data_IF_111435853966
#
_entry.id   IF_111435853966
#
_cell.length_a   1.000
_cell.length_b   1.000
_cell.length_c   1.000
_cell.angle_alpha   90.00
_cell.angle_beta   90.00
_cell.angle_gamma   90.00
#
_symmetry.space_group_name_H-M   'P 1'
#
loop_
_entity.id
_entity.type
_entity.pdbx_description
1 polymer ?
#
# COMPACT_ATOMS: atom_id res chain seq x y z
N UNK A 1 32.19 9.67 -27.97
CA UNK A 1 31.85 10.76 -27.50
C UNK A 1 29.91 10.27 -26.93
N UNK A 2 29.94 9.24 -26.40
CA UNK A 2 28.57 9.21 -26.26
C UNK A 2 28.25 8.30 -24.36
N UNK A 3 30.16 8.28 -24.35
CA UNK A 3 30.96 7.29 -22.99
C UNK A 3 30.97 8.08 -22.00
N UNK A 4 31.55 9.47 -21.90
CA UNK A 4 31.31 10.58 -21.15
C UNK A 4 30.04 11.14 -20.44
N UNK A 5 28.96 11.13 -20.87
CA UNK A 5 27.63 11.58 -20.45
C UNK A 5 27.21 10.18 -19.05
N UNK A 6 27.52 9.09 -19.17
CA UNK A 6 26.81 7.75 -18.60
C UNK A 6 27.71 8.66 -16.60
N UNK A 7 28.85 9.39 -16.69
CA UNK A 7 29.61 9.16 -15.17
C UNK A 7 29.37 10.47 -14.35
N UNK A 8 28.29 11.04 -14.71
CA UNK A 8 27.83 12.69 -14.36
C UNK A 8 26.11 12.62 -13.80
N UNK A 9 26.13 11.49 -13.89
CA UNK A 9 24.75 11.25 -13.08
C UNK A 9 24.83 10.95 -11.34
N UNK A 10 25.17 11.56 -10.73
CA UNK A 10 25.47 10.88 -9.60
C UNK A 10 24.27 10.14 -9.38
N UNK A 11 24.37 9.04 -8.88
CA UNK A 11 23.26 7.71 -8.20
C UNK A 11 22.34 8.93 -7.55
N UNK A 12 21.00 8.50 -6.83
CA UNK A 12 20.30 8.79 -6.43
C UNK A 12 20.91 8.94 -4.67
N UNK A 13 20.88 10.19 -4.09
CA UNK A 13 21.39 9.96 -2.79
C UNK A 13 20.44 9.07 -1.51
N UNK A 14 21.12 8.32 -1.07
CA UNK A 14 19.70 6.64 -0.31
C UNK A 14 19.36 8.01 0.33
N UNK A 15 17.92 7.87 0.54
CA UNK A 15 16.84 8.05 1.90
C UNK A 15 17.22 8.16 2.85
N UNK A 16 17.03 9.12 4.13
CA UNK A 16 17.00 8.79 5.34
C UNK A 16 16.23 8.11 5.89
N UNK A 17 16.47 7.36 6.99
CA UNK A 17 15.94 6.13 7.63
C UNK A 17 14.39 6.93 8.15
N UNK A 18 14.66 8.17 8.63
CA UNK A 18 13.93 9.21 8.74
C UNK A 18 12.37 9.32 7.75
N UNK A 19 13.11 9.48 6.53
CA UNK A 19 12.05 9.95 5.29
C UNK A 19 11.98 8.81 4.80
N UNK A 20 12.23 7.84 5.18
CA UNK A 20 11.36 6.24 4.70
C UNK A 20 10.42 5.60 5.59
N UNK A 21 10.15 6.52 7.06
CA UNK A 21 9.20 5.90 8.06
C UNK A 21 8.21 6.96 7.84
N UNK A 22 8.44 8.29 7.30
CA UNK A 22 7.48 9.36 6.77
C UNK A 22 6.99 8.54 5.48
N UNK A 23 7.62 8.30 5.05
CA UNK A 23 6.98 7.68 3.28
C UNK A 23 6.44 6.65 3.97
N UNK A 24 6.40 5.77 4.28
CA UNK A 24 5.99 4.44 4.45
C UNK A 24 4.31 5.08 5.36
N UNK A 25 4.27 5.66 6.36
CA UNK A 25 3.35 6.36 7.17
C UNK A 25 2.44 6.86 5.74
N UNK A 26 2.90 8.47 4.88
CA UNK A 26 2.11 8.94 4.61
C UNK A 26 1.47 8.00 2.99
N UNK A 27 2.38 7.29 2.36
CA UNK A 27 2.14 6.34 1.34
C UNK A 27 0.81 5.30 1.90
N UNK A 28 1.19 4.48 3.12
CA UNK A 28 -0.04 3.59 3.70
C UNK A 28 -1.06 4.68 4.11
N UNK A 29 -1.04 5.54 4.22
CA UNK A 29 -2.00 6.32 4.57
C UNK A 29 -2.87 6.49 3.56
N UNK A 30 -2.19 6.98 2.28
CA UNK A 30 -3.13 7.20 0.82
C UNK A 30 -3.78 5.70 0.55
N UNK A 31 -3.23 4.74 0.44
CA UNK A 31 -3.85 3.66 -0.03
C UNK A 31 -4.96 3.14 0.81
N UNK A 32 -4.77 3.33 2.01
CA UNK A 32 -5.61 3.11 3.45
C UNK A 32 -6.77 3.89 3.21
N UNK A 33 -6.60 5.12 2.46
CA UNK A 33 -7.95 6.15 2.49
C UNK A 33 -8.73 5.75 1.04
N UNK A 34 -8.04 5.56 0.27
CA UNK A 34 -8.72 4.59 -1.11
C UNK A 34 -9.21 3.28 -0.23
N UNK A 35 -8.67 2.56 0.01
CA UNK A 35 -9.24 1.49 0.72
C UNK A 35 -10.77 1.21 1.20
N UNK A 36 -10.69 2.37 1.79
CA UNK A 36 -11.75 2.85 2.63
C UNK A 36 -12.74 3.53 1.99
N UNK A 37 -12.68 4.47 0.99
CA UNK A 37 -13.63 4.91 -0.15
C UNK A 37 -13.94 4.06 -1.18
N UNK A 38 -13.42 2.68 -1.48
CA UNK A 38 -13.87 1.47 -2.07
C UNK A 38 -14.55 1.13 -1.18
N UNK A 39 -14.16 0.25 0.28
CA UNK A 39 -15.28 -0.40 1.57
C UNK A 39 -16.30 0.33 1.14
N UNK A 40 -16.49 1.79 1.52
CA UNK A 40 -18.04 2.75 1.76
C UNK A 40 -18.72 2.09 0.58
N UNK A 41 -18.68 2.50 -0.81
CA UNK A 41 -19.01 2.46 -2.15
C UNK A 41 -19.03 0.97 -2.84
N UNK A 42 -18.71 -0.11 -1.41
CA UNK A 42 -19.45 -1.09 -2.18
C UNK A 42 -18.15 -1.41 -3.20
N UNK A 43 -17.31 -1.23 -3.19
CA UNK A 43 -16.17 -1.54 -4.51
C UNK A 43 -15.19 -2.21 -4.39
N UNK A 44 -14.39 -3.19 -5.09
CA UNK A 44 -12.61 -3.56 -4.55
C UNK A 44 -11.65 -3.64 -5.94
N UNK A 45 -11.11 -4.02 -5.27
CA UNK A 45 -9.93 -3.72 -6.57
C UNK A 45 -9.65 -5.22 -7.21
N UNK A 46 -8.63 -5.54 -7.83
CA UNK A 46 -8.04 -6.83 -8.60
C UNK A 46 -7.47 -7.03 -7.35
N UNK A 47 -5.73 -8.15 -7.86
CA UNK A 47 -5.16 -8.74 -7.20
C UNK A 47 -5.31 -9.27 -5.59
N UNK A 48 -4.32 -9.34 -4.63
CA UNK A 48 -4.58 -9.79 -3.14
C UNK A 48 -5.31 -8.84 -2.93
N UNK A 49 -5.42 -7.56 -2.74
CA UNK A 49 -6.38 -6.72 -1.75
C UNK A 49 -7.53 -6.41 -2.56
N UNK A 50 -7.71 -7.28 -3.60
CA UNK A 50 -9.66 -7.66 -4.41
C UNK A 50 -9.86 -9.31 -3.09
N UNK A 51 -9.30 -9.74 -3.57
CA UNK A 51 -9.43 -11.17 -2.62
C UNK A 51 -9.38 -10.86 -1.29
N UNK A 52 -9.06 -10.00 -0.50
CA UNK A 52 -9.28 -9.55 0.64
C UNK A 52 -10.58 -8.92 1.07
N UNK A 53 -11.14 -7.97 0.02
CA UNK A 53 -12.39 -7.15 0.09
C UNK A 53 -13.11 -8.53 -0.31
N UNK A 54 -12.81 -9.72 -1.05
CA UNK A 54 -13.96 -10.64 -1.26
C UNK A 54 -14.38 -11.84 -0.23
N UNK A 55 -13.01 -11.48 0.71
CA UNK A 55 -13.29 -12.88 2.15
C UNK A 55 -13.87 -11.50 3.09
N UNK A 56 -13.92 -10.58 3.01
CA UNK A 56 -14.72 -9.41 4.50
C UNK A 56 -15.93 -9.08 3.75
N UNK A 57 -16.38 -9.30 2.61
CA UNK A 57 -17.68 -9.03 1.89
C UNK A 57 -18.02 -10.53 1.89
N UNK A 58 -17.94 -11.56 1.99
CA UNK A 58 -18.89 -13.10 1.93
C UNK A 58 -18.07 -13.92 2.92
N UNK A 59 -17.20 -13.69 3.63
CA UNK A 59 -17.34 -14.11 5.11
C UNK A 59 -17.05 -13.29 6.20
N UNK A 60 -17.47 -11.99 6.09
CA UNK A 60 -17.03 -11.30 7.45
C UNK A 60 -15.65 -10.84 8.38
N UNK A 61 -14.40 -11.30 7.38
CA UNK A 61 -13.57 -11.27 8.41
C UNK A 61 -13.14 -9.80 8.19
N UNK A 62 -11.93 -9.71 9.42
CA UNK A 62 -11.79 -8.23 9.15
C UNK A 62 -10.48 -7.76 8.30
N UNK A 63 -10.67 -6.92 7.27
CA UNK A 63 -10.58 -6.66 5.99
C UNK A 63 -8.92 -6.12 6.01
N UNK A 64 -8.46 -5.54 7.02
CA UNK A 64 -6.57 -5.57 7.64
C UNK A 64 -6.40 -6.55 7.63
N UNK A 65 -7.10 -7.44 8.39
CA UNK A 65 -6.27 -8.99 8.92
C UNK A 65 -5.91 -9.75 7.72
N UNK A 66 -6.88 -10.07 6.74
CA UNK A 66 -7.12 -10.45 5.25
C UNK A 66 -5.68 -10.35 5.14
N UNK A 67 -5.91 -8.92 4.59
CA UNK A 67 -4.72 -7.83 4.00
C UNK A 67 -3.12 -8.20 4.18
N UNK A 68 -3.24 -8.52 5.87
CA UNK A 68 -2.22 -8.96 6.13
C UNK A 68 -1.29 -10.56 6.47
N UNK A 69 -2.74 -10.99 6.40
CA UNK A 69 -2.11 -12.77 5.80
C UNK A 69 -1.87 -13.00 4.13
N UNK A 70 -2.94 -12.83 3.52
CA UNK A 70 -2.48 -12.90 2.12
C UNK A 70 -1.18 -12.67 1.78
N UNK A 71 -0.78 -11.54 2.53
CA UNK A 71 0.88 -10.94 2.13
C UNK A 71 2.23 -11.97 2.67
N UNK A 72 2.12 -12.58 3.56
CA UNK A 72 2.80 -13.91 4.22
C UNK A 72 3.59 -14.12 2.79
N UNK A 73 3.11 -14.83 2.18
CA UNK A 73 4.12 -15.72 0.91
C UNK A 73 4.78 -14.77 -0.01
N UNK A 74 4.38 -13.19 0.20
CA UNK A 74 4.96 -12.27 -0.31
C UNK A 74 6.37 -11.94 0.40
N UNK A 75 5.90 -11.91 2.00
CA UNK A 75 7.35 -11.49 2.65
C UNK A 75 8.58 -12.71 2.58
N UNK A 76 7.75 -13.91 2.19
CA UNK A 76 8.78 -14.70 2.16
C UNK A 76 9.63 -14.86 0.97
N UNK A 77 8.98 -14.25 -0.30
CA UNK A 77 9.26 -14.41 -1.43
C UNK A 77 10.22 -12.84 -1.47
N UNK A 78 10.13 -11.63 -0.70
CA UNK A 78 10.69 -10.83 -0.54
C UNK A 78 12.38 -11.10 0.10
N UNK A 79 12.25 -11.91 1.33
CA UNK A 79 12.88 -12.04 1.76
C UNK A 79 13.85 -12.91 1.30
N UNK A 80 13.87 -13.49 0.35
CA UNK A 80 14.51 -14.71 -0.73
C UNK A 80 15.05 -14.02 -1.59
N UNK A 81 14.76 -12.69 -2.23
CA UNK A 81 15.43 -12.16 -3.85
C UNK A 81 15.74 -10.97 -3.66
N UNK A 82 14.62 -10.30 -2.97
CA UNK A 82 15.41 -8.76 -2.74
C UNK A 82 15.92 -8.20 -1.83
N UNK A 83 16.07 -9.15 -0.36
CA UNK A 83 16.63 -9.05 0.78
C UNK A 83 15.68 -8.70 1.76
N UNK A 84 16.43 -8.50 2.78
CA UNK A 84 16.03 -8.32 4.56
C UNK A 84 15.53 -6.77 4.58
N UNK A 85 15.94 -5.71 4.01
CA UNK A 85 15.78 -4.49 4.44
C UNK A 85 14.30 -4.21 3.26
N UNK A 86 14.16 -4.48 2.07
CA UNK A 86 13.09 -4.62 1.55
C UNK A 86 11.80 -5.01 2.56
N UNK A 87 12.32 -6.78 2.68
CA UNK A 87 11.12 -7.19 3.50
C UNK A 87 10.83 -6.43 4.69
N UNK A 88 11.83 -5.90 5.06
CA UNK A 88 10.83 -5.56 7.20
C UNK A 88 10.38 -4.19 6.47
N UNK A 89 10.46 -3.00 5.39
CA UNK A 89 9.84 -1.88 5.39
C UNK A 89 8.94 -2.43 4.10
N UNK A 90 8.72 -3.34 3.60
CA UNK A 90 7.18 -3.80 3.36
C UNK A 90 6.28 -4.64 4.56
N UNK A 91 6.79 -5.39 5.32
CA UNK A 91 6.25 -6.09 6.37
C UNK A 91 5.65 -4.81 7.43
N UNK A 92 5.99 -3.96 7.84
CA UNK A 92 5.94 -2.69 8.40
C UNK A 92 5.26 -2.24 7.63
N UNK A 93 5.37 -1.97 5.99
CA UNK A 93 4.19 -1.31 5.50
C UNK A 93 2.97 -2.19 5.60
N UNK A 94 2.64 -2.85 5.21
CA UNK A 94 1.30 -3.65 5.36
C UNK A 94 0.55 -3.76 6.36
N UNK A 95 1.80 -4.36 7.25
CA UNK A 95 1.15 -3.42 9.10
C UNK A 95 0.51 -2.44 9.31
N UNK A 96 1.40 -1.43 9.00
CA UNK A 96 0.91 0.01 8.70
C UNK A 96 -0.70 -0.45 8.12
N UNK A 97 -0.69 -0.56 6.73
CA UNK A 97 -1.72 -0.38 5.82
C UNK A 97 -3.04 -1.14 6.58
N UNK A 98 -2.62 -2.60 7.10
CA UNK A 98 -3.85 -3.38 7.62
C UNK A 98 -4.53 -2.70 9.04
N UNK A 99 -3.42 -1.81 9.95
CA UNK A 99 -4.29 -1.03 11.16
C UNK A 99 -4.50 0.51 10.86
N UNK A 100 -4.35 0.86 9.56
CA UNK A 100 -5.27 1.98 8.65
C UNK A 100 -6.40 1.88 8.73
N UNK A 101 -6.27 0.65 7.76
CA UNK A 101 -8.15 0.02 7.27
C UNK A 101 -9.20 -0.57 8.13
N UNK A 102 -8.42 -1.11 9.34
CA UNK A 102 -9.06 -1.18 10.34
C UNK A 102 -9.62 0.34 11.13
N UNK A 103 -8.42 1.03 11.54
CA UNK A 103 -9.38 2.31 12.16
C UNK A 103 -9.55 3.53 11.59
N UNK A 104 -9.31 3.88 10.18
CA UNK A 104 -9.90 5.13 9.98
C UNK A 104 -11.50 4.79 9.31
N UNK A 105 -12.60 3.52 9.54
CA UNK A 105 -13.45 3.64 9.43
C UNK A 105 -14.38 4.05 10.89
N UNK A 106 -12.97 4.41 12.05
CA UNK A 106 -13.86 5.15 13.28
C UNK A 106 -13.38 6.37 13.04
N UNK A 107 -13.15 6.99 12.42
CA UNK A 107 -12.27 8.42 12.55
C UNK A 107 -13.23 8.99 11.25
N UNK A 108 -13.20 8.59 10.24
CA UNK A 108 -14.05 8.76 8.94
C UNK A 108 -15.08 8.22 8.57
N UNK A 109 -16.26 8.82 8.39
CA UNK A 109 -17.99 7.77 8.24
C UNK A 109 -18.31 9.01 6.67
N UNK A 110 -18.81 8.02 6.00
CA UNK A 110 -19.42 8.84 4.70
C UNK A 110 -21.10 8.93 5.00
N UNK A 111 -21.66 10.11 5.20
CA UNK A 111 -23.53 9.92 4.65
C UNK A 111 -23.84 10.00 3.20
N UNK A 112 -23.27 10.06 2.63
CA UNK A 112 -23.28 10.51 1.33
C UNK A 112 -22.29 9.95 0.01
N UNK A 113 -21.64 9.07 -0.20
CA UNK A 113 -20.39 8.79 -1.38
C UNK A 113 -20.62 8.28 -3.01
N UNK A 114 -20.66 9.16 -3.93
CA UNK A 114 -21.26 8.83 -5.12
C UNK A 114 -20.11 7.52 -5.61
N UNK A 115 -20.55 6.24 -6.00
CA UNK A 115 -19.42 5.17 -6.41
C UNK A 115 -18.82 5.74 -7.36
N UNK A 116 -18.79 6.29 -8.46
CA UNK A 116 -18.28 7.14 -9.36
C UNK A 116 -16.68 7.88 -8.73
N UNK A 117 -16.78 9.03 -8.07
CA UNK A 117 -16.03 9.74 -7.17
C UNK A 117 -15.13 9.05 -6.51
N UNK A 118 -16.06 7.98 -6.18
CA UNK A 118 -15.12 6.88 -4.99
C UNK A 118 -13.99 6.00 -5.94
N UNK A 119 -14.63 5.69 -6.96
CA UNK A 119 -14.00 4.70 -7.62
C UNK A 119 -12.59 5.50 -8.29
N UNK A 120 -12.79 7.14 -8.82
CA UNK A 120 -11.81 7.43 -9.11
C UNK A 120 -11.04 7.84 -8.22
N UNK A 121 -11.20 8.75 -7.43
CA UNK A 121 -10.68 9.07 -5.76
C UNK A 121 -9.68 8.29 -5.10
N UNK A 122 -10.24 6.82 -4.94
CA UNK A 122 -9.56 5.19 -4.52
C UNK A 122 -8.60 5.50 -5.43
N UNK A 123 -8.68 5.12 -6.74
CA UNK A 123 -7.53 4.24 -7.49
C UNK A 123 -6.42 5.49 -7.84
N UNK A 124 -6.79 6.87 -7.64
CA UNK A 124 -5.91 8.23 -7.52
C UNK A 124 -5.00 7.71 -5.75
N UNK A 125 -5.99 8.13 -4.98
CA UNK A 125 -5.27 7.69 -3.81
C UNK A 125 -4.09 6.69 -3.64
N UNK A 126 -5.06 5.31 -4.35
CA UNK A 126 -3.64 4.05 -3.74
C UNK A 126 -3.05 4.11 -4.74
N UNK A 127 -2.76 4.79 -6.10
CA UNK A 127 -1.40 4.60 -6.77
C UNK A 127 -0.69 5.37 -6.17
N UNK A 128 -1.19 7.07 -6.25
CA UNK A 128 0.32 7.98 -5.38
C UNK A 128 0.80 7.22 -4.08
N UNK A 129 -0.17 6.22 -3.27
CA UNK A 129 0.58 5.65 -2.35
C UNK A 129 1.18 4.78 -2.66
N UNK A 130 1.26 3.72 -3.68
CA UNK A 130 2.11 2.49 -3.56
C UNK A 130 3.05 3.41 -4.60
N UNK A 131 3.04 4.70 -5.48
CA UNK A 131 4.55 5.35 -5.84
C UNK A 131 5.10 6.08 -4.78
N UNK A 132 4.96 6.39 -3.53
CA UNK A 132 5.34 7.07 -2.37
C UNK A 132 6.47 5.70 -1.69
N UNK A 133 5.62 4.31 -1.46
CA UNK A 133 6.19 3.20 -0.76
C UNK A 133 7.58 2.62 -1.71
N UNK A 134 7.32 2.50 -2.78
CA UNK A 134 7.90 2.08 -4.11
C UNK A 134 9.13 3.12 -4.36
N UNK A 135 8.97 4.38 -3.96
CA UNK A 135 10.59 5.30 -4.09
C UNK A 135 11.14 5.57 -2.61
N UNK A 136 10.49 4.73 -1.43
CA UNK A 136 10.81 4.44 -0.29
C UNK A 136 11.50 2.93 0.07
N UNK A 137 11.57 2.15 -0.94
CA UNK A 137 12.22 0.92 -1.36
C UNK A 137 11.28 0.03 -0.36
N UNK A 138 10.10 -0.04 -0.53
CA UNK A 138 9.04 -0.95 0.27
C UNK A 138 8.02 -1.06 -0.90
N UNK A 139 7.68 -2.37 -0.43
CA UNK A 139 5.70 -2.75 -1.45
C UNK A 139 4.66 -2.61 -0.34
N UNK A 140 3.72 -3.32 -1.19
CA UNK A 140 2.51 -3.47 -0.14
C UNK A 140 2.09 -5.66 -0.69
N UNK A 141 3.13 -5.83 -1.56
CA UNK A 141 2.91 -7.12 -1.53
C UNK A 141 2.50 -7.51 -2.93
N UNK A 142 1.48 -8.16 -2.84
CA UNK A 142 1.15 -8.74 -4.55
C UNK A 142 -0.36 -7.46 -4.72
N UNK A 143 0.04 -6.52 -4.04
CA UNK A 143 -0.61 -5.02 -4.55
C UNK A 143 -0.45 -4.81 -5.82
#
# INVERSE_FOLDING_TARGET
>A
MAQELDTLTPAPAPHSTWEDAQGLLTGCLFVALGVCLFREAGLFTGGTTGVAFLAHYLLGYSLGGVLFVINLPFYVFGWRKLGRIFTLKTFAAVGLLSAYVELLPRWVGFTHLNPVFAAVMAGLLAGAGILILIRHGASLGGV
#
